data_IF_847437333866
#
_entry.id   IF_847437333866
#
_cell.length_a   1.000
_cell.length_b   1.000
_cell.length_c   1.000
_cell.angle_alpha   90.00
_cell.angle_beta   90.00
_cell.angle_gamma   90.00
#
_symmetry.space_group_name_H-M   'P 1'
#
loop_
_entity.id
_entity.type
_entity.pdbx_description
1 polymer ?
#
# COMPACT_ATOMS: atom_id res chain seq x y z
N UNK A 1 -23.09 -9.93 -3.41
CA UNK A 1 -22.59 -8.82 -4.31
C UNK A 1 -22.71 -7.70 -4.65
N UNK A 2 -21.64 -7.32 -4.16
CA UNK A 2 -21.22 -5.59 -4.16
C UNK A 2 -20.59 -4.58 -5.77
N UNK A 3 -21.89 -3.97 -5.77
CA UNK A 3 -21.56 -3.00 -7.05
C UNK A 3 -20.38 -2.09 -6.82
N UNK A 4 -19.25 -2.01 -6.94
CA UNK A 4 -18.47 -1.01 -7.16
C UNK A 4 -18.98 0.02 -8.40
N UNK A 5 -19.25 2.08 -7.59
CA UNK A 5 -19.80 2.68 -8.23
C UNK A 5 -18.08 2.40 -9.74
N UNK A 6 -19.33 3.01 -11.09
CA UNK A 6 -18.71 3.15 -12.12
C UNK A 6 -17.50 4.43 -12.41
N UNK A 7 -17.35 5.40 -11.62
CA UNK A 7 -16.71 6.19 -11.56
C UNK A 7 -15.83 6.54 -10.17
N UNK A 8 -14.75 5.96 -10.13
CA UNK A 8 -13.80 6.07 -9.29
C UNK A 8 -12.40 6.39 -9.24
N UNK A 9 -12.16 6.27 -10.98
CA UNK A 9 -10.82 6.83 -11.61
C UNK A 9 -10.82 8.38 -11.70
N UNK A 10 -11.70 9.17 -11.92
CA UNK A 10 -11.75 10.64 -11.82
C UNK A 10 -11.31 11.03 -11.04
N UNK A 11 -11.55 10.70 -10.28
CA UNK A 11 -11.65 11.30 -8.48
C UNK A 11 -9.61 11.45 -8.01
N UNK A 12 -9.37 9.85 -7.94
CA UNK A 12 -8.05 9.49 -7.51
C UNK A 12 -6.83 10.01 -8.80
N UNK A 13 -6.71 9.99 -9.68
CA UNK A 13 -6.47 10.99 -10.79
C UNK A 13 -6.29 12.74 -10.15
N UNK A 14 -7.03 13.01 -9.48
CA UNK A 14 -6.43 14.32 -9.06
C UNK A 14 -6.23 14.27 -7.62
N UNK A 15 -6.14 13.56 -6.84
CA UNK A 15 -5.96 13.20 -5.60
C UNK A 15 -3.90 13.14 -5.20
N UNK A 16 -3.73 13.85 -4.50
CA UNK A 16 -1.69 13.16 -3.85
C UNK A 16 -2.23 11.88 -3.59
N UNK A 17 -0.93 11.75 -3.54
CA UNK A 17 -0.43 10.01 -2.83
C UNK A 17 -0.77 10.18 -1.57
N UNK A 18 -0.55 11.27 -0.96
CA UNK A 18 -0.83 11.41 0.78
C UNK A 18 -2.55 11.36 0.67
N UNK A 19 -3.58 11.78 -0.22
CA UNK A 19 -4.89 11.84 0.05
C UNK A 19 -5.48 10.77 -0.61
N UNK A 20 -4.62 9.42 -1.36
CA UNK A 20 -5.10 8.56 -1.60
C UNK A 20 -4.54 7.37 -0.46
N UNK A 21 -3.41 7.28 0.37
CA UNK A 21 -2.98 6.05 1.04
C UNK A 21 -2.66 6.36 2.22
N UNK A 22 -3.02 8.26 2.47
CA UNK A 22 -2.59 8.33 3.47
C UNK A 22 -0.96 8.95 3.60
N UNK A 23 -1.08 10.16 4.91
CA UNK A 23 0.51 10.73 4.64
C UNK A 23 1.57 9.68 5.66
N UNK A 24 0.98 8.82 6.53
CA UNK A 24 2.21 7.81 7.47
C UNK A 24 2.33 6.34 6.19
N UNK A 25 1.77 5.86 5.71
CA UNK A 25 2.27 4.84 4.67
C UNK A 25 2.68 5.88 3.15
N UNK A 26 2.51 6.78 2.82
CA UNK A 26 2.97 8.13 2.02
C UNK A 26 4.31 8.22 2.74
N UNK A 27 5.11 8.34 3.66
CA UNK A 27 6.24 8.48 4.43
C UNK A 27 6.42 7.26 4.34
N UNK A 28 6.17 6.05 4.34
CA UNK A 28 7.12 5.04 4.14
C UNK A 28 7.40 4.71 2.24
N UNK A 29 6.48 4.81 1.88
CA UNK A 29 6.09 5.18 0.49
C UNK A 29 7.35 6.28 -0.42
N UNK A 30 7.76 6.91 0.42
CA UNK A 30 8.57 8.32 -0.09
C UNK A 30 10.35 8.04 0.46
N UNK A 31 10.19 7.54 1.61
CA UNK A 31 11.44 7.23 2.13
C UNK A 31 12.55 5.53 1.68
N UNK A 32 11.61 4.99 1.28
CA UNK A 32 12.03 3.27 1.09
C UNK A 32 11.91 2.75 2.74
N UNK A 33 11.62 3.16 3.54
CA UNK A 33 11.76 2.55 5.15
C UNK A 33 10.48 2.58 6.02
N UNK A 34 10.37 1.43 6.45
CA UNK A 34 9.22 1.61 7.27
C UNK A 34 9.37 2.48 8.48
N UNK A 35 7.83 2.68 8.56
CA UNK A 35 7.10 3.76 9.49
C UNK A 35 6.17 2.97 10.39
N UNK A 36 6.89 3.06 11.73
CA UNK A 36 5.47 2.43 12.82
C UNK A 36 5.47 3.76 13.75
N UNK A 37 3.51 3.98 14.03
CA UNK A 37 3.41 4.67 15.14
C UNK A 37 2.19 4.30 15.91
N UNK A 38 3.30 4.45 17.27
CA UNK A 38 1.76 3.19 18.16
C UNK A 38 0.51 4.27 18.49
N UNK A 39 0.54 5.25 18.18
CA UNK A 39 -0.77 5.92 17.78
C UNK A 39 -0.84 7.22 16.54
N UNK A 40 -1.32 6.92 15.75
CA UNK A 40 -2.02 7.30 14.73
C UNK A 40 -2.55 8.57 14.77
N UNK A 41 -3.69 8.76 15.83
CA UNK A 41 -3.99 10.10 16.94
C UNK A 41 -3.64 11.14 17.12
N UNK A 42 -1.93 10.75 17.59
CA UNK A 42 -1.73 11.57 18.36
C UNK A 42 -0.07 11.83 17.60
N UNK A 43 -0.27 11.36 15.84
CA UNK A 43 1.16 11.85 14.69
C UNK A 43 0.00 13.15 13.87
N UNK A 44 1.54 14.05 13.86
CA UNK A 44 0.68 15.10 12.67
C UNK A 44 0.36 15.15 11.50
N UNK A 45 1.13 13.86 11.04
CA UNK A 45 0.88 13.55 9.30
C UNK A 45 -0.85 12.78 9.63
N UNK A 46 -1.49 12.54 10.50
CA UNK A 46 -2.72 11.73 10.64
C UNK A 46 -3.33 12.54 10.36
N UNK A 47 -4.56 12.48 9.32
CA UNK A 47 -5.40 13.20 8.42
C UNK A 47 -6.89 12.16 8.61
N UNK A 48 -7.99 12.06 9.11
CA UNK A 48 -9.16 11.74 8.97
C UNK A 48 -9.26 11.39 7.46
N UNK A 49 -9.05 10.19 6.99
CA UNK A 49 -9.84 9.71 5.50
C UNK A 49 -10.95 9.50 5.84
N UNK A 50 -11.96 10.19 5.16
CA UNK A 50 -13.28 9.41 5.04
C UNK A 50 -13.73 8.71 3.63
N UNK A 51 -12.81 8.67 3.13
CA UNK A 51 -12.57 7.47 1.51
C UNK A 51 -12.16 6.15 2.39
N UNK A 52 -11.43 5.97 3.31
CA UNK A 52 -10.89 4.94 3.99
C UNK A 52 -11.48 3.95 5.13
N UNK A 53 -12.42 5.01 6.25
CA UNK A 53 -12.92 4.49 7.24
C UNK A 53 -12.12 4.24 8.29
N UNK A 54 -10.77 4.53 8.17
CA UNK A 54 -10.00 5.07 9.54
C UNK A 54 -10.15 5.04 11.02
N UNK A 55 -11.13 5.57 10.69
CA UNK A 55 -11.59 5.79 12.31
C UNK A 55 -11.53 5.34 13.56
N UNK A 56 -10.79 3.93 13.36
CA UNK A 56 -11.09 2.83 14.30
C UNK A 56 -9.67 2.74 14.14
N UNK A 57 -8.52 2.98 13.87
CA UNK A 57 -7.07 1.93 13.83
C UNK A 57 -6.29 3.61 14.30
N UNK A 58 -5.73 3.03 15.32
CA UNK A 58 -4.63 3.63 16.40
C UNK A 58 -3.14 3.48 15.89
N UNK A 59 -3.18 2.16 16.17
CA UNK A 59 -1.64 1.98 15.98
C UNK A 59 -1.24 1.54 14.70
N UNK A 60 -0.04 2.05 13.78
CA UNK A 60 -0.50 1.96 12.14
C UNK A 60 1.31 0.94 12.16
N UNK A 61 1.71 0.15 11.55
CA UNK A 61 2.73 -0.13 10.53
C UNK A 61 2.84 -0.27 9.13
N UNK A 62 3.51 0.99 8.02
CA UNK A 62 3.60 0.66 7.11
C UNK A 62 4.95 0.19 6.74
N UNK A 63 5.19 -0.77 5.65
CA UNK A 63 6.42 -1.58 5.45
C UNK A 63 6.42 -1.36 4.37
N UNK A 64 7.42 -0.18 3.18
CA UNK A 64 7.11 -0.47 1.93
C UNK A 64 8.11 -1.99 1.18
N UNK A 65 7.62 -2.20 0.03
CA UNK A 65 7.94 -3.60 -0.45
C UNK A 65 8.81 -2.43 -1.64
N UNK A 66 10.15 -3.12 -1.96
CA UNK A 66 11.08 -2.57 -2.96
C UNK A 66 11.62 -3.96 -3.97
N UNK A 67 12.03 -3.41 -5.06
CA UNK A 67 12.22 -4.21 -5.83
C UNK A 67 13.44 -4.42 -6.06
N UNK A 68 13.94 -5.24 -6.80
CA UNK A 68 15.49 -5.78 -7.01
C UNK A 68 16.68 -4.48 -7.23
N UNK A 69 16.22 -2.89 -7.71
CA UNK A 69 16.56 -2.04 -8.05
C UNK A 69 16.40 -1.07 -6.45
N UNK A 70 15.75 -1.34 -5.70
CA UNK A 70 15.45 -0.62 -4.45
C UNK A 70 14.45 0.21 -5.28
N UNK A 71 13.64 0.09 -5.73
CA UNK A 71 12.65 1.04 -6.12
C UNK A 71 11.49 0.36 -5.13
N UNK A 72 10.41 1.67 -4.86
CA UNK A 72 9.34 0.60 -3.80
C UNK A 72 8.01 0.65 -4.75
N UNK A 73 7.74 -0.33 -4.96
CA UNK A 73 6.56 -1.01 -6.02
C UNK A 73 5.23 -1.09 -5.02
N UNK A 74 5.47 -0.80 -3.55
CA UNK A 74 4.06 -1.01 -3.16
C UNK A 74 4.38 -1.22 -1.52
N UNK A 75 3.32 -0.66 -0.17
CA UNK A 75 3.03 -1.05 1.11
C UNK A 75 2.60 -1.44 1.74
N UNK A 76 2.88 -2.57 2.79
CA UNK A 76 2.12 -3.27 3.35
C UNK A 76 1.82 -2.34 4.74
N UNK A 77 0.25 -2.02 5.05
CA UNK A 77 0.04 -1.70 6.18
C UNK A 77 -0.08 -2.98 7.17
N UNK A 78 0.14 -2.61 8.70
CA UNK A 78 -0.50 -3.47 9.65
C UNK A 78 -1.21 -2.24 10.49
N UNK A 79 -2.38 -2.72 10.78
CA UNK A 79 -3.05 -1.70 11.67
C UNK A 79 -3.83 -2.05 12.62
N UNK A 80 -3.64 -1.91 14.16
CA UNK A 80 -4.60 -2.30 14.75
C UNK A 80 -5.52 -0.85 16.07
N UNK A 81 -7.02 -1.57 16.15
CA UNK A 81 -7.87 -0.62 16.72
C UNK A 81 -7.46 0.01 18.38
N UNK A 82 -6.79 -0.42 18.72
CA UNK A 82 -5.51 -0.10 20.17
C UNK A 82 -4.27 0.56 19.67
N UNK A 83 -4.09 1.75 20.51
CA UNK A 83 -2.73 2.22 20.95
C UNK A 83 -1.52 1.21 21.38
N UNK A 84 -0.81 0.54 20.59
CA UNK A 84 0.21 -0.14 20.99
C UNK A 84 1.72 0.22 20.32
N UNK A 85 2.90 0.16 20.65
CA UNK A 85 4.05 -0.02 19.89
C UNK A 85 4.08 -1.76 19.15
N UNK A 86 4.93 -1.84 17.90
CA UNK A 86 4.93 -3.27 17.11
C UNK A 86 6.91 -3.34 17.90
N UNK A 87 6.84 -4.40 18.14
CA UNK A 87 8.36 -4.90 18.68
C UNK A 87 8.96 -4.75 17.22
N UNK A 88 10.51 -4.89 17.79
CA UNK A 88 10.81 -5.12 16.34
C UNK A 88 10.79 -6.50 15.98
N UNK A 89 10.59 -7.69 16.16
CA UNK A 89 10.52 -8.88 15.65
C UNK A 89 9.01 -8.54 15.13
N UNK A 90 8.37 -8.27 15.54
CA UNK A 90 6.78 -8.07 14.99
C UNK A 90 7.21 -7.46 13.38
N UNK A 91 7.82 -6.14 13.68
CA UNK A 91 8.24 -5.46 12.68
C UNK A 91 9.08 -6.12 11.43
N UNK A 92 10.05 -6.67 11.68
CA UNK A 92 10.77 -7.61 10.82
C UNK A 92 10.11 -8.53 9.85
N UNK A 93 9.26 -9.67 10.90
CA UNK A 93 8.23 -10.46 10.58
C UNK A 93 7.73 -10.34 9.27
N UNK A 94 6.96 -9.14 8.96
CA UNK A 94 6.64 -8.00 7.73
C UNK A 94 7.48 -9.09 6.70
N UNK A 95 8.44 -8.42 6.41
CA UNK A 95 9.42 -8.62 5.63
C UNK A 95 9.19 -10.27 5.04
N UNK A 96 9.09 -11.37 6.16
CA UNK A 96 8.52 -12.66 5.39
C UNK A 96 7.58 -13.14 4.74
N UNK A 97 6.03 -11.99 4.78
CA UNK A 97 5.40 -11.71 4.30
C UNK A 97 5.29 -11.15 3.07
N UNK A 98 5.85 -9.82 3.08
CA UNK A 98 6.46 -8.75 1.85
C UNK A 98 7.10 -9.63 0.56
N UNK A 99 7.93 -11.03 0.99
CA UNK A 99 8.52 -11.48 -0.03
C UNK A 99 7.50 -12.41 -0.68
N UNK A 100 6.25 -13.23 -0.73
CA UNK A 100 5.55 -13.48 -1.50
C UNK A 100 4.86 -12.20 -2.38
N UNK A 101 4.41 -11.43 -1.55
CA UNK A 101 3.90 -10.37 -1.94
C UNK A 101 4.68 -9.48 -3.54
N UNK A 102 6.16 -8.97 -3.19
CA UNK A 102 7.20 -8.92 -3.94
C UNK A 102 6.80 -9.83 -5.45
N UNK A 103 7.17 -10.96 -4.57
CA UNK A 103 7.10 -12.07 -5.86
C UNK A 103 5.82 -11.82 -7.13
N UNK A 104 4.98 -11.84 -6.71
CA UNK A 104 3.24 -11.57 -7.30
C UNK A 104 3.45 -10.58 -8.01
N UNK A 105 3.24 -9.19 -7.41
CA UNK A 105 3.68 -7.94 -8.52
C UNK A 105 4.94 -7.91 -9.33
N UNK A 106 5.66 -8.28 -9.25
CA UNK A 106 6.92 -8.90 -10.23
C UNK A 106 6.23 -9.53 -11.63
N UNK A 107 5.53 -10.70 -11.45
CA UNK A 107 4.72 -11.69 -12.16
C UNK A 107 3.67 -10.83 -13.19
N UNK A 108 2.97 -9.79 -12.40
CA UNK A 108 2.26 -9.12 -12.93
C UNK A 108 2.50 -7.90 -13.68
N UNK A 109 3.67 -7.45 -13.04
CA UNK A 109 3.94 -6.72 -13.90
C UNK A 109 5.01 -7.71 -15.72
N UNK A 110 5.34 -8.37 -15.40
CA UNK A 110 5.65 -9.14 -16.80
C UNK A 110 4.67 -9.60 -17.71
N UNK A 111 3.44 -9.90 -17.13
CA UNK A 111 2.41 -10.34 -18.32
C UNK A 111 1.65 -8.78 -18.74
N UNK A 112 2.00 -7.48 -18.04
CA UNK A 112 1.29 -6.23 -18.72
C UNK A 112 2.21 -5.78 -19.65
N UNK A 113 3.36 -6.32 -20.00
CA UNK A 113 4.62 -6.21 -20.77
C UNK A 113 4.87 -7.06 -22.31
N UNK A 114 3.92 -8.72 -21.77
CA UNK A 114 4.09 -9.05 -22.82
C UNK A 114 2.83 -8.34 -23.87
N UNK A 115 3.26 -8.55 -24.91
CA UNK A 115 2.66 -8.25 -26.45
C UNK A 115 1.30 -8.89 -26.43
N UNK A 116 -0.01 -8.91 -26.39
CA UNK A 116 -1.14 -9.61 -27.12
C UNK A 116 -0.45 -9.83 -28.17
N UNK A 117 -0.43 -11.44 -28.45
CA UNK A 117 0.21 -11.88 -29.98
C UNK A 117 -1.30 -11.62 -30.63
N UNK A 118 -1.44 -10.58 -31.60
CA UNK A 118 -2.70 -10.55 -32.22
C UNK A 118 -3.71 -12.04 -32.88
N UNK A 119 -4.74 -12.57 -32.29
CA UNK A 119 -5.67 -13.40 -32.86
C UNK A 119 -5.37 -14.30 -34.35
N UNK A 120 -5.10 -15.22 -34.94
CA UNK A 120 -4.81 -15.22 -35.43
C UNK A 120 -5.65 -14.99 -36.69
N UNK A 121 -5.74 -14.57 -37.73
CA UNK A 121 -6.88 -13.94 -38.74
C UNK A 121 -7.34 -14.84 -39.22
N UNK A 122 -8.82 -15.25 -39.02
CA UNK A 122 -9.75 -16.25 -39.14
C UNK A 122 -9.74 -16.65 -41.12
N UNK A 123 -9.76 -17.13 -41.12
CA UNK A 123 -9.63 -17.85 -42.21
C UNK A 123 -10.61 -18.90 -42.76
#
# INVERSE_FOLDING_TARGET
>A
MFELPRDKDSRYERMSLDEIVGKITGAAAKSGKPVAVPDATTDPRYRRFAVAREEKYMAMLSWPILDDGGRVIGVINVQTVRARSFTSREASYISVVAGPVRAGLRIRDRVRDVPVESAPDGR
#
